data_IF_146563114785
#
_entry.id   IF_146563114785
#
_cell.length_a   1.000
_cell.length_b   1.000
_cell.length_c   1.000
_cell.angle_alpha   90.00
_cell.angle_beta   90.00
_cell.angle_gamma   90.00
#
_symmetry.space_group_name_H-M   'P 1'
#
loop_
_entity.id
_entity.type
_entity.pdbx_description
1 polymer ?
#
# COMPACT_ATOMS: atom_id res chain seq x y z
N UNK A 1 7.49 16.56 14.10
CA UNK A 1 6.86 16.98 12.84
C UNK A 1 6.66 18.55 13.31
N UNK A 2 6.89 19.17 11.95
CA UNK A 2 6.84 20.89 12.25
C UNK A 2 5.39 21.69 12.87
N UNK A 3 4.01 20.29 12.72
CA UNK A 3 2.59 20.96 13.52
C UNK A 3 2.66 19.57 14.60
N UNK A 4 3.80 19.73 15.07
CA UNK A 4 3.73 18.75 16.68
C UNK A 4 2.36 19.10 17.55
N UNK A 5 2.46 19.55 17.99
CA UNK A 5 1.11 20.63 19.07
C UNK A 5 -0.22 20.40 18.40
N UNK A 6 -0.74 20.55 17.01
CA UNK A 6 -1.69 20.39 16.72
C UNK A 6 -2.16 19.06 16.20
N UNK A 7 -0.94 18.60 15.60
CA UNK A 7 -0.90 16.72 15.89
C UNK A 7 -1.47 15.91 16.85
N UNK A 8 -0.97 16.28 17.97
CA UNK A 8 -1.11 15.45 19.30
C UNK A 8 -2.78 16.18 20.04
N UNK A 9 -2.77 17.64 20.01
CA UNK A 9 -4.11 17.96 19.86
C UNK A 9 -5.56 17.26 19.26
N UNK A 10 -5.76 17.39 18.16
CA UNK A 10 -6.67 16.43 17.24
C UNK A 10 -6.04 15.12 17.43
N UNK A 11 -5.33 14.40 17.55
CA UNK A 11 -5.39 12.87 18.64
C UNK A 11 -6.51 12.80 19.83
N UNK A 12 -5.88 13.83 20.40
CA UNK A 12 -6.38 13.90 21.76
C UNK A 12 -7.72 14.11 21.96
N UNK A 13 -8.62 15.38 21.27
CA UNK A 13 -9.88 16.29 21.20
C UNK A 13 -10.46 14.43 20.01
N UNK A 14 -10.08 14.10 19.30
CA UNK A 14 -10.35 12.83 18.21
C UNK A 14 -10.81 11.20 19.34
N UNK A 15 -10.24 11.15 20.39
CA UNK A 15 -9.63 9.80 21.49
C UNK A 15 -9.34 9.18 20.14
N UNK A 16 -8.41 9.14 19.25
CA UNK A 16 -7.58 8.59 18.34
C UNK A 16 -6.45 8.44 18.91
N UNK A 17 -5.50 7.84 18.16
CA UNK A 17 -4.19 7.02 18.02
C UNK A 17 -3.29 8.28 16.96
N UNK A 18 -1.32 8.11 17.46
CA UNK A 18 -0.94 7.87 16.40
C UNK A 18 0.20 6.87 16.86
N UNK A 19 0.01 5.93 15.93
CA UNK A 19 1.33 5.06 16.00
C UNK A 19 2.25 4.86 14.49
N UNK A 20 3.21 4.41 14.53
CA UNK A 20 4.10 3.92 14.10
C UNK A 20 3.80 2.85 12.76
N UNK A 21 4.57 2.30 11.82
CA UNK A 21 4.50 1.35 11.18
C UNK A 21 6.24 1.71 10.64
N UNK A 22 6.57 0.66 10.26
CA UNK A 22 7.95 0.18 9.73
C UNK A 22 7.81 0.37 8.15
N UNK A 23 9.04 0.36 7.38
CA UNK A 23 8.96 0.84 6.15
C UNK A 23 8.80 -0.79 5.24
N UNK A 24 8.76 -1.31 6.07
CA UNK A 24 8.71 -2.99 5.50
C UNK A 24 6.87 -3.17 5.61
N UNK A 25 6.19 -2.92 6.30
CA UNK A 25 4.74 -2.33 6.29
C UNK A 25 4.18 -1.41 5.54
N UNK A 26 5.11 -0.50 5.37
CA UNK A 26 4.51 0.10 4.54
C UNK A 26 4.68 -0.32 2.89
N UNK A 27 6.33 -0.79 2.65
CA UNK A 27 5.77 -1.35 1.03
C UNK A 27 4.97 -2.60 0.99
N UNK A 28 4.88 -3.55 2.11
CA UNK A 28 3.97 -4.25 1.74
C UNK A 28 2.20 -3.99 1.53
N UNK A 29 2.20 -2.96 2.32
CA UNK A 29 0.75 -1.82 2.28
C UNK A 29 0.62 -1.66 0.62
N UNK A 30 1.95 -0.85 0.07
CA UNK A 30 2.01 -0.57 -0.84
C UNK A 30 1.75 -1.26 -1.78
N UNK A 31 2.48 -2.64 -2.20
CA UNK A 31 2.18 -3.50 -3.14
C UNK A 31 0.57 -4.07 -3.31
N UNK A 32 0.42 -4.61 -2.43
CA UNK A 32 -1.33 -4.83 -1.58
C UNK A 32 -1.99 -3.67 -2.45
N UNK A 33 -2.21 -2.45 -1.98
CA UNK A 33 -3.14 -1.59 -2.75
C UNK A 33 -2.87 -1.44 -4.65
N UNK A 34 -1.99 -1.56 -4.77
CA UNK A 34 -1.31 -1.68 -6.33
C UNK A 34 -2.29 -3.42 -6.77
N UNK A 35 -1.84 -3.93 -6.43
CA UNK A 35 -2.10 -5.66 -7.29
C UNK A 35 -2.96 -6.06 -6.76
N UNK A 36 -3.87 -5.63 -5.62
CA UNK A 36 -5.60 -6.12 -5.13
C UNK A 36 -6.70 -5.07 -5.42
N UNK A 37 -6.32 -3.45 -5.41
CA UNK A 37 -7.35 -2.45 -5.76
C UNK A 37 -7.33 -1.71 -6.65
N UNK A 38 -5.99 -1.30 -7.29
CA UNK A 38 -5.52 -0.89 -8.84
C UNK A 38 -5.14 1.08 -8.17
N UNK A 39 -5.24 0.71 -6.89
CA UNK A 39 -4.82 1.95 -6.10
C UNK A 39 -2.81 2.24 -6.11
N UNK A 40 -2.32 3.31 -7.08
CA UNK A 40 -1.40 4.10 -7.04
C UNK A 40 -0.99 5.29 -6.70
N UNK A 41 -0.51 4.80 -4.88
CA UNK A 41 -0.49 5.86 -4.10
C UNK A 41 1.46 6.10 -4.13
N UNK A 42 1.61 7.15 -3.47
CA UNK A 42 3.23 6.99 -3.18
C UNK A 42 3.60 6.57 -1.99
N UNK A 43 4.55 5.37 -1.58
CA UNK A 43 5.08 4.75 -0.36
C UNK A 43 4.47 5.20 0.49
N UNK A 44 4.87 6.89 1.18
CA UNK A 44 4.27 7.33 2.42
C UNK A 44 2.97 7.60 2.43
N UNK A 45 2.17 7.42 1.31
CA UNK A 45 0.48 7.01 1.62
C UNK A 45 -0.02 6.31 2.10
N UNK A 46 0.82 4.96 1.42
CA UNK A 46 0.17 3.72 1.66
C UNK A 46 0.63 3.32 3.75
N UNK A 47 1.09 4.24 4.23
CA UNK A 47 1.25 4.07 5.62
C UNK A 47 -0.05 4.20 6.41
N UNK A 48 -0.73 5.14 6.02
CA UNK A 48 -2.47 4.94 6.82
C UNK A 48 -3.24 3.19 6.58
N UNK A 49 -2.73 2.77 5.22
CA UNK A 49 -3.32 1.25 5.44
C UNK A 49 -2.25 0.32 6.05
N UNK A 50 -1.35 0.25 5.83
CA UNK A 50 -0.13 -0.11 6.84
C UNK A 50 -0.56 -0.16 8.38
N UNK A 51 -0.86 0.64 8.54
CA UNK A 51 -1.23 1.23 10.19
C UNK A 51 -3.09 0.38 10.35
N UNK A 52 -3.74 0.29 9.72
CA UNK A 52 -5.00 -0.56 9.07
C UNK A 52 -4.93 -2.09 10.01
N UNK A 53 -4.27 -2.59 8.51
CA UNK A 53 -3.54 -3.97 8.39
C UNK A 53 -2.61 -4.20 9.95
N UNK A 54 -1.82 -3.26 10.51
CA UNK A 54 -1.48 -3.88 11.92
C UNK A 54 -2.21 -3.42 12.49
N UNK A 55 -3.17 -2.60 12.77
CA UNK A 55 -4.41 -2.55 13.97
C UNK A 55 -5.33 -3.80 13.85
N UNK A 56 -5.46 -3.96 12.78
CA UNK A 56 -6.50 -5.70 12.60
C UNK A 56 -6.24 -6.58 13.35
N UNK A 57 -4.85 -6.85 13.18
CA UNK A 57 -4.24 -7.80 13.91
C UNK A 57 -4.55 -7.95 15.89
N UNK A 58 -5.02 -6.72 16.26
CA UNK A 58 -5.33 -6.76 17.13
C UNK A 58 -6.89 -6.41 17.71
N UNK A 59 -7.59 -6.12 16.87
CA UNK A 59 -9.02 -5.59 16.97
C UNK A 59 -9.80 -5.69 15.95
N UNK A 60 -11.18 -5.54 15.93
CA UNK A 60 -11.92 -6.06 15.29
C UNK A 60 -12.52 -4.86 14.72
N UNK A 61 -12.44 -4.82 13.41
CA UNK A 61 -13.19 -3.31 12.72
C UNK A 61 -14.83 -4.04 11.69
N UNK A 62 -15.03 -4.79 12.03
CA UNK A 62 -16.33 -5.50 11.71
C UNK A 62 -17.39 -4.32 11.48
N UNK A 63 -18.13 -4.18 10.41
CA UNK A 63 -19.13 -3.34 10.55
C UNK A 63 -19.12 -1.78 10.72
N UNK A 64 -17.30 -1.63 10.87
CA UNK A 64 -16.97 -0.53 10.60
C UNK A 64 -16.44 0.36 9.87
N UNK A 65 -17.23 1.43 9.42
CA UNK A 65 -16.54 2.58 8.23
C UNK A 65 -15.28 2.95 8.79
N UNK A 66 -14.26 2.33 7.49
CA UNK A 66 -12.58 2.65 7.49
C UNK A 66 -12.37 3.92 6.34
N UNK A 67 -11.83 4.97 6.92
CA UNK A 67 -11.31 5.35 5.44
C UNK A 67 -9.36 6.13 5.17
N UNK A 68 -9.24 5.47 4.66
CA UNK A 68 -7.26 5.57 4.68
C UNK A 68 -7.19 6.57 3.47
N UNK A 69 -6.33 7.82 3.72
CA UNK A 69 -6.22 8.86 2.92
C UNK A 69 -4.98 8.46 2.46
N UNK A 70 -4.90 8.46 0.92
CA UNK A 70 -3.74 8.78 -0.10
C UNK A 70 -3.23 9.67 -0.42
N UNK A 71 -2.32 10.22 0.15
CA UNK A 71 -2.00 11.69 -0.01
C UNK A 71 -1.28 12.23 -1.68
N UNK A 72 -0.52 10.96 -1.92
CA UNK A 72 0.09 11.38 -3.23
C UNK A 72 -0.54 10.41 -4.07
N UNK A 73 -0.11 10.56 -5.51
CA UNK A 73 0.08 10.09 -6.43
C UNK A 73 1.71 9.18 -6.75
N UNK A 74 1.43 7.55 -7.17
CA UNK A 74 2.59 6.63 -7.36
C UNK A 74 3.28 7.39 -8.38
N UNK A 75 2.96 8.26 -9.28
CA UNK A 75 3.56 8.60 -10.40
C UNK A 75 4.61 9.45 -10.09
N UNK A 76 4.41 10.30 -9.00
CA UNK A 76 5.55 11.37 -8.13
C UNK A 76 6.86 10.67 -8.28
N UNK A 77 7.09 9.45 -8.02
CA UNK A 77 8.70 9.07 -8.18
C UNK A 77 8.19 7.12 -8.72
N UNK A 78 8.99 7.27 -9.75
CA UNK A 78 8.85 6.21 -11.08
C UNK A 78 9.75 4.88 -10.44
N UNK A 79 11.05 5.68 -9.78
CA UNK A 79 11.58 4.71 -9.46
C UNK A 79 11.82 3.65 -8.05
N UNK A 80 10.55 3.85 -7.19
CA UNK A 80 10.27 3.20 -6.29
C UNK A 80 9.71 1.77 -6.47
N UNK A 81 8.53 2.05 -7.78
CA UNK A 81 7.82 0.35 -8.31
C UNK A 81 9.04 -0.44 -8.93
N UNK A 82 10.10 0.01 -9.63
CA UNK A 82 11.10 -0.26 -10.57
C UNK A 82 12.24 -1.37 -9.14
N UNK A 83 11.87 -0.97 -8.14
CA UNK A 83 12.62 -1.75 -7.06
C UNK A 83 11.83 -3.23 -6.99
N UNK A 84 11.12 -3.72 -7.32
CA UNK A 84 9.85 -4.66 -6.57
C UNK A 84 9.36 -4.95 -7.71
N UNK A 85 9.19 -4.13 -9.03
CA UNK A 85 8.70 -4.76 -10.23
C UNK A 85 9.66 -6.23 -10.29
N UNK A 86 8.92 -7.25 -10.73
CA UNK A 86 9.61 -8.55 -11.80
C UNK A 86 9.48 -7.74 -13.05
N UNK A 87 10.76 -8.54 -13.57
CA UNK A 87 10.50 -7.90 -15.20
C UNK A 87 9.50 -8.87 -15.90
N UNK A 88 8.91 -8.75 -17.12
CA UNK A 88 8.23 -9.00 -17.58
C UNK A 88 9.00 -10.96 -18.58
N UNK A 89 8.18 -11.87 -18.18
CA UNK A 89 8.89 -12.90 -18.38
C UNK A 89 8.64 -13.22 -19.90
N UNK A 90 10.27 -13.51 -20.12
CA UNK A 90 10.28 -13.51 -22.01
C UNK A 90 10.26 -14.87 -22.31
N UNK A 91 9.50 -14.38 -23.79
CA UNK A 91 8.78 -15.98 -24.62
C UNK A 91 9.49 -15.70 -25.89
N UNK A 92 9.56 -16.94 -26.68
CA UNK A 92 9.91 -16.78 -28.07
C UNK A 92 8.71 -15.97 -28.20
N UNK A 93 8.83 -15.39 -30.06
CA UNK A 93 7.70 -14.92 -30.66
C UNK A 93 7.18 -15.76 -31.36
N UNK A 94 5.97 -16.66 -30.76
CA UNK A 94 5.90 -17.87 -31.30
C UNK A 94 4.46 -18.18 -30.00
N UNK A 95 3.41 -18.18 -30.79
CA UNK A 95 2.07 -18.37 -30.59
C UNK A 95 1.52 -19.35 -29.70
N UNK A 96 2.32 -20.48 -29.58
CA UNK A 96 1.82 -21.78 -29.14
C UNK A 96 3.11 -21.87 -27.73
N UNK A 97 4.09 -21.15 -27.33
CA UNK A 97 4.91 -20.71 -26.77
C UNK A 97 4.07 -20.10 -25.65
N UNK A 98 3.37 -18.79 -26.60
CA UNK A 98 2.81 -18.07 -25.33
C UNK A 98 1.85 -18.84 -24.67
N UNK A 99 0.83 -19.28 -25.40
CA UNK A 99 -0.41 -20.02 -24.97
C UNK A 99 0.17 -21.15 -23.60
N UNK A 100 1.04 -21.91 -23.96
CA UNK A 100 1.82 -22.90 -22.70
C UNK A 100 2.05 -22.38 -21.66
N UNK A 101 2.47 -20.71 -22.19
CA UNK A 101 3.20 -20.13 -20.97
C UNK A 101 1.68 -19.64 -19.80
N UNK A 102 0.95 -19.42 -19.92
CA UNK A 102 -0.21 -18.40 -20.04
C UNK A 102 -1.35 -19.85 -19.49
N UNK A 103 -1.52 -20.71 -20.03
CA UNK A 103 -2.90 -21.72 -19.82
C UNK A 103 -2.29 -23.11 -19.57
N UNK A 104 -1.26 -23.16 -19.41
CA UNK A 104 -0.89 -24.65 -18.85
C UNK A 104 -0.87 -24.76 -17.19
N UNK A 105 -0.79 -25.82 -16.61
CA UNK A 105 -1.43 -25.64 -15.43
C UNK A 105 -0.06 -26.27 -14.62
#
# INVERSE_FOLDING_TARGET
PASWEKATAARDESGGIIDLVTDDEILNAYRLLAIKEGVFGEPASAASVAGLIKMAKKQNFSGKKIVCIITGTGLKDPNVPRRYAQPPTELAANLSVVEDFLFKD
#
